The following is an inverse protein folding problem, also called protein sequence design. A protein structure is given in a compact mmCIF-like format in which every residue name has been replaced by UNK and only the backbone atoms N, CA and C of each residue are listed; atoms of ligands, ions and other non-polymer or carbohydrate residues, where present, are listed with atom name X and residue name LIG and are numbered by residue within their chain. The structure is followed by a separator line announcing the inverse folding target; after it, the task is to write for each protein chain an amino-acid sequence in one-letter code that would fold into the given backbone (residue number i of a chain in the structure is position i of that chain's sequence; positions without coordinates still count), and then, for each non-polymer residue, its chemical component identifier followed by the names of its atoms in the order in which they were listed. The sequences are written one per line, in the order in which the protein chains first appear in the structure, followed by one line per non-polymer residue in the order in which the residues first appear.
data_IF_385433781553
#
_entry.id   IF_385433781553
#
_cell.length_a   1.000
_cell.length_b   1.000
_cell.length_c   1.000
_cell.angle_alpha   90.00
_cell.angle_beta   90.00
_cell.angle_gamma   90.00
#
_symmetry.space_group_name_H-M   'P 1'
#
loop_
_entity.id
_entity.type
_entity.pdbx_description
1 polymer ?
#
# COMPACT_ATOMS: atom_id res chain seq x y z
N UNK A 1 -27.22 34.37 14.62
CA UNK A 1 -25.80 34.24 13.57
C UNK A 1 -25.35 33.50 12.93
N UNK A 2 -25.41 33.78 11.96
CA UNK A 2 -24.93 33.19 10.35
C UNK A 2 -23.50 32.99 10.85
N UNK A 3 -22.10 31.83 10.72
CA UNK A 3 -21.39 31.51 11.50
C UNK A 3 -20.50 32.19 10.12
N UNK A 4 -19.25 33.03 9.79
CA UNK A 4 -18.71 32.99 8.45
C UNK A 4 -18.23 31.91 8.11
N UNK A 5 -18.28 30.53 6.67
CA UNK A 5 -17.98 29.62 6.36
C UNK A 5 -16.18 29.69 6.87
N UNK A 6 -15.81 28.60 6.87
CA UNK A 6 -13.94 28.68 7.47
C UNK A 6 -13.77 28.14 6.15
N UNK A 7 -14.30 27.61 4.86
CA UNK A 7 -13.80 27.37 4.06
C UNK A 7 -14.87 27.68 2.89
N UNK A 8 -13.77 28.27 2.05
CA UNK A 8 -14.52 29.21 0.75
C UNK A 8 -14.69 28.10 -0.01
N UNK A 9 -15.74 29.04 -0.77
CA UNK A 9 -16.62 27.95 -1.70
C UNK A 9 -15.98 27.17 -3.12
N UNK A 10 -14.76 27.90 -3.59
CA UNK A 10 -13.72 27.20 -4.31
C UNK A 10 -12.75 26.42 -3.51
N UNK A 11 -12.55 26.57 -2.65
CA UNK A 11 -11.88 25.25 -1.63
C UNK A 11 -12.60 23.91 -1.56
N UNK A 12 -14.05 24.31 -0.94
CA UNK A 12 -14.79 22.85 -0.90
C UNK A 12 -15.09 22.29 -2.56
N UNK A 13 -14.92 23.20 -3.37
CA UNK A 13 -15.22 22.44 -4.70
C UNK A 13 -13.86 22.08 -4.96
N UNK A 14 -12.62 22.49 -5.08
CA UNK A 14 -11.06 21.95 -5.24
C UNK A 14 -11.27 20.34 -4.46
N UNK A 15 -11.31 20.53 -2.82
CA UNK A 15 -11.17 19.33 -2.24
C UNK A 15 -11.66 18.47 -1.95
N UNK A 16 -13.33 18.70 -2.45
CA UNK A 16 -14.23 17.78 -2.60
C UNK A 16 -14.14 17.17 -3.77
N UNK A 17 -13.88 18.04 -4.95
CA UNK A 17 -13.06 16.75 -6.29
C UNK A 17 -12.01 15.95 -5.99
N UNK A 18 -11.24 16.73 -5.55
CA UNK A 18 -10.11 16.04 -4.93
C UNK A 18 -10.02 14.60 -4.03
N UNK A 19 -11.03 14.99 -2.65
CA UNK A 19 -10.88 14.05 -2.12
C UNK A 19 -11.83 12.25 -2.77
N UNK A 20 -12.82 12.96 -2.94
CA UNK A 20 -13.56 12.29 -3.80
C UNK A 20 -12.94 11.18 -5.26
N UNK A 21 -12.35 12.07 -5.63
CA UNK A 21 -11.19 11.24 -6.42
C UNK A 21 -10.02 10.32 -5.72
N UNK A 22 -9.62 10.95 -4.97
CA UNK A 22 -8.59 10.25 -4.27
C UNK A 22 -8.94 8.50 -3.50
N UNK A 23 -10.55 9.30 -2.85
CA UNK A 23 -11.13 8.23 -2.45
C UNK A 23 -11.62 6.87 -3.03
N UNK A 24 -12.55 7.74 -4.37
CA UNK A 24 -12.62 6.37 -5.19
C UNK A 24 -11.81 5.43 -5.86
N UNK A 25 -10.55 6.52 -6.21
CA UNK A 25 -8.74 5.37 -7.05
C UNK A 25 -8.90 4.50 -5.90
N UNK A 26 -8.09 5.32 -4.42
CA UNK A 26 -8.25 4.19 -3.51
C UNK A 26 -8.52 3.18 -2.86
N UNK A 27 -9.83 3.43 -2.77
CA UNK A 27 -10.74 2.15 -2.39
C UNK A 27 -10.95 0.82 -3.68
N UNK A 28 -11.22 1.59 -4.97
CA UNK A 28 -11.02 0.44 -6.34
C UNK A 28 -9.73 -0.07 -6.38
N UNK A 29 -8.76 0.56 -5.94
CA UNK A 29 -7.42 0.02 -6.18
C UNK A 29 -7.03 -0.71 -5.03
N UNK A 30 -7.52 -0.79 -3.75
CA UNK A 30 -7.27 -1.56 -2.71
C UNK A 30 -7.76 -2.97 -2.38
N UNK A 31 -9.88 -2.70 -3.24
CA UNK A 31 -10.44 -3.87 -4.14
C UNK A 31 -9.79 -4.74 -4.59
N UNK A 32 -9.03 -3.92 -5.84
CA UNK A 32 -8.60 -4.78 -6.58
C UNK A 32 -7.31 -5.61 -6.50
N UNK A 33 -6.89 -5.00 -5.75
CA UNK A 33 -5.34 -5.85 -4.56
C UNK A 33 -6.18 -6.90 -3.69
N UNK A 34 -7.26 -6.92 -3.17
CA UNK A 34 -7.69 -7.34 -2.20
C UNK A 34 -8.04 -8.66 -3.00
N UNK A 35 -8.79 -8.28 -3.98
CA UNK A 35 -9.67 -9.76 -4.90
C UNK A 35 -8.60 -10.24 -5.62
N UNK A 36 -7.43 -9.72 -6.10
CA UNK A 36 -6.02 -10.50 -7.15
C UNK A 36 -5.46 -11.48 -6.23
N UNK A 37 -5.52 -10.86 -4.61
CA UNK A 37 -4.60 -11.78 -4.28
C UNK A 37 -5.42 -13.07 -3.66
N UNK A 38 -6.46 -12.76 -3.27
CA UNK A 38 -7.66 -13.65 -2.47
C UNK A 38 -8.18 -14.50 -3.63
N UNK A 39 -8.14 -14.27 -5.26
CA UNK A 39 -8.58 -15.03 -5.94
C UNK A 39 -7.32 -16.01 -6.80
N UNK A 40 -6.22 -15.70 -6.46
CA UNK A 40 -4.95 -16.10 -6.87
C UNK A 40 -4.48 -17.24 -6.00
N UNK A 41 -4.49 -18.37 -6.01
CA UNK A 41 -3.88 -19.69 -4.87
C UNK A 41 -2.15 -19.53 -5.01
N UNK A 42 -1.64 -19.52 -6.02
CA UNK A 42 -0.28 -18.81 -6.28
C UNK A 42 -0.09 -17.67 -5.14
N UNK A 43 -0.88 -16.17 -6.00
CA UNK A 43 -0.24 -15.23 -4.71
C UNK A 43 -0.44 -15.04 -3.45
N UNK A 44 -1.87 -16.22 -3.06
CA UNK A 44 -1.79 -16.20 -1.32
C UNK A 44 -0.82 -17.35 -0.85
N UNK A 45 -0.23 -17.75 -1.85
CA UNK A 45 1.41 -18.94 -1.39
C UNK A 45 2.07 -17.73 -0.55
N UNK A 46 2.13 -16.72 -1.37
CA UNK A 46 3.47 -15.66 -1.01
C UNK A 46 3.24 -14.86 0.18
N UNK A 47 4.45 -15.15 1.07
CA UNK A 47 4.24 -14.25 2.04
C UNK A 47 4.24 -12.62 2.27
N UNK A 48 4.89 -12.31 1.01
CA UNK A 48 4.61 -10.68 1.09
C UNK A 48 3.04 -10.27 0.69
N UNK A 49 2.42 -11.43 -0.04
CA UNK A 49 1.66 -10.98 -0.74
C UNK A 49 0.29 -10.96 0.35
N UNK A 50 0.29 -11.43 1.39
CA UNK A 50 0.02 -11.66 2.61
C UNK A 50 0.08 -10.24 3.27
N UNK A 51 0.94 -9.56 2.77
CA UNK A 51 1.64 -8.17 4.18
C UNK A 51 0.79 -7.59 3.43
N UNK A 52 0.90 -7.63 1.92
CA UNK A 52 0.19 -6.56 0.95
C UNK A 52 -1.28 -6.95 0.98
N UNK A 53 -2.28 -7.99 1.18
CA UNK A 53 -3.08 -8.29 1.58
C UNK A 53 -3.41 -7.00 2.85
N UNK A 54 -2.97 -7.17 3.75
CA UNK A 54 -2.95 -6.62 5.17
C UNK A 54 -2.99 -5.26 5.00
N UNK A 55 -2.02 -4.25 4.16
CA UNK A 55 -1.81 -3.26 3.96
C UNK A 55 -3.09 -2.96 2.67
N UNK A 56 -3.74 -3.74 2.22
CA UNK A 56 -4.51 -3.29 1.21
C UNK A 56 -6.12 -2.96 2.08
N UNK A 57 -6.45 -4.03 2.86
CA UNK A 57 -7.01 -3.99 3.76
C UNK A 57 -7.32 -2.79 4.98
N UNK A 58 -6.09 -2.56 5.51
CA UNK A 58 -6.14 -1.36 6.47
C UNK A 58 -5.97 -0.03 5.50
N UNK A 59 -5.86 -0.12 4.59
CA UNK A 59 -6.25 1.32 3.37
C UNK A 59 -7.26 1.57 3.47
N UNK A 60 -7.89 0.44 2.80
CA UNK A 60 -9.54 0.76 2.25
C UNK A 60 -10.32 0.89 3.80
N UNK A 61 -10.12 0.56 4.73
CA UNK A 61 -10.83 0.84 5.91
C UNK A 61 -10.54 2.20 6.49
N UNK A 62 -9.19 2.59 6.13
CA UNK A 62 -8.84 4.14 6.54
C UNK A 62 -9.53 4.73 5.85
N UNK A 63 -9.34 4.89 4.34
CA UNK A 63 -10.21 5.82 3.21
C UNK A 63 -11.78 5.35 3.66
N UNK A 64 -12.04 4.50 4.01
CA UNK A 64 -13.91 4.27 4.31
C UNK A 64 -14.22 5.21 5.95
N UNK A 65 -13.16 5.05 6.92
CA UNK A 65 -13.28 5.68 8.20
C UNK A 65 -13.65 7.32 8.01
N UNK A 66 -11.97 7.95 7.11
CA UNK A 66 -12.07 8.89 6.70
C UNK A 66 -13.13 10.16 6.04
N UNK A 67 -13.83 9.01 4.92
CA UNK A 67 -14.44 9.60 4.45
C UNK A 67 -16.23 10.00 5.15
N UNK A 68 -16.07 9.18 6.50
CA UNK A 68 -17.22 9.77 7.32
C UNK A 68 -17.04 11.22 8.04
N UNK A 69 -15.48 11.51 7.92
CA UNK A 69 -15.35 12.91 8.14
C UNK A 69 -15.08 14.34 7.47
N UNK A 70 -14.50 13.61 6.34
CA UNK A 70 -14.90 14.56 5.52
C UNK A 70 -15.56 15.10 4.40
N UNK A 71 -16.73 14.22 4.04
CA UNK A 71 -17.66 14.31 3.55
C UNK A 71 -18.48 15.69 4.38
N UNK A 72 -19.15 15.35 5.19
CA UNK A 72 -20.06 16.50 6.37
C UNK A 72 -19.13 18.09 6.34
N UNK A 73 -18.33 17.75 6.68
CA UNK A 73 -16.90 19.03 7.13
C UNK A 73 -17.15 19.53 5.73
N UNK A 74 -16.98 19.13 4.72
CA UNK A 74 -16.97 19.87 3.03
C UNK A 74 -18.43 20.39 2.79
N UNK A 75 -19.50 19.37 2.96
CA UNK A 75 -21.06 19.66 2.56
C UNK A 75 -21.48 21.36 3.55
N UNK A 76 -21.20 21.19 4.80
CA UNK A 76 -21.16 22.28 6.34
C UNK A 76 -20.40 23.87 5.69
N UNK A 77 -19.29 23.79 5.21
CA UNK A 77 -18.19 24.78 5.16
C UNK A 77 -17.52 24.73 6.55
N UNK A 78 -17.25 23.49 7.17
CA UNK A 78 -16.53 23.51 8.66
C UNK A 78 -16.87 22.30 8.86
N UNK A 79 -16.04 22.02 10.23
CA UNK A 79 -15.97 20.65 11.56
C UNK A 79 -17.23 20.95 11.87
N UNK A 80 -18.06 19.33 11.20
CA UNK A 80 -18.78 19.07 11.25
C UNK A 80 -18.87 17.31 12.01
N UNK A 81 -20.14 17.08 12.97
CA UNK A 81 -19.91 16.06 12.94
C UNK A 81 -21.48 15.47 13.24
N UNK A 82 -22.12 14.73 12.01
CA UNK A 82 -23.26 14.47 11.59
C UNK A 82 -24.35 13.37 11.90
N UNK A 83 -22.95 12.18 12.36
CA UNK A 83 -23.65 11.14 13.13
C UNK A 83 -23.67 11.03 14.52
N UNK A 84 -24.62 10.12 14.89
CA UNK A 84 -24.58 10.19 16.81
C UNK A 84 -23.38 10.80 17.78
N UNK A 85 -23.46 10.98 18.85
CA UNK A 85 -22.20 11.31 19.52
C UNK A 85 -21.30 10.11 19.80
N UNK A 86 -22.09 9.13 20.05
CA UNK A 86 -21.08 8.06 20.72
C UNK A 86 -20.42 7.12 19.58
N UNK A 87 -20.39 7.56 18.13
CA UNK A 87 -19.54 7.21 16.72
C UNK A 87 -17.99 8.03 16.99
N UNK A 88 -18.82 9.24 17.50
CA UNK A 88 -17.00 10.57 17.65
C UNK A 88 -15.95 9.80 18.23
N UNK A 89 -15.79 8.68 19.21
CA UNK A 89 -14.67 8.30 20.07
C UNK A 89 -14.20 6.74 19.02
N UNK A 90 -15.31 6.19 18.36
CA UNK A 90 -15.34 5.23 18.11
C UNK A 90 -14.35 5.68 16.41
N UNK A 91 -15.39 6.07 15.77
CA UNK A 91 -14.64 6.46 14.37
C UNK A 91 -12.96 6.80 14.18
N UNK A 92 -13.12 7.94 15.53
CA UNK A 92 -11.56 8.42 15.52
C UNK A 92 -10.65 7.62 16.21
N UNK A 93 -10.78 6.49 16.95
CA UNK A 93 -10.44 5.07 17.14
C UNK A 93 -9.83 4.42 16.12
N UNK A 94 -10.71 3.88 15.27
CA UNK A 94 -11.06 2.80 14.27
C UNK A 94 -9.70 4.19 12.72
N UNK A 95 -10.27 5.10 12.72
CA UNK A 95 -8.92 5.90 12.01
C UNK A 95 -7.44 5.53 12.53
N UNK A 96 -7.47 5.31 13.70
CA UNK A 96 -5.55 5.85 13.87
C UNK A 96 -5.45 4.01 14.05
N UNK A 97 -6.34 3.23 14.29
CA UNK A 97 -5.92 1.63 14.38
C UNK A 97 -5.75 1.04 12.74
N UNK A 98 -6.34 1.87 11.57
CA UNK A 98 -6.03 1.57 10.61
C UNK A 98 -4.92 2.16 9.67
N UNK A 99 -4.55 3.23 10.19
CA UNK A 99 -3.62 4.30 9.99
C UNK A 99 -2.25 3.57 10.49
N UNK A 100 -2.66 3.11 11.80
CA UNK A 100 -1.24 2.65 12.30
C UNK A 100 -1.07 0.96 12.03
N UNK A 101 -2.05 0.49 12.05
CA UNK A 101 -1.92 -0.46 10.85
C UNK A 101 -0.46 -0.63 9.29
N UNK A 102 -1.55 0.16 9.02
CA UNK A 102 -0.90 0.39 7.94
C UNK A 102 0.80 1.08 7.37
N UNK A 103 1.44 1.48 8.49
CA UNK A 103 2.32 1.94 8.66
C UNK A 103 3.18 0.95 9.47
N UNK A 104 2.68 0.38 10.36
CA UNK A 104 3.79 -0.94 10.77
C UNK A 104 3.47 -2.04 9.78
N UNK A 105 2.45 -2.16 8.87
CA UNK A 105 2.29 -3.40 8.09
C UNK A 105 3.65 -2.72 7.18
N UNK A 106 4.03 -1.87 6.53
CA UNK A 106 5.00 -0.77 5.34
C UNK A 106 6.17 -1.40 6.02
N UNK A 107 6.64 -1.20 7.38
CA UNK A 107 7.98 -1.16 8.14
C UNK A 107 8.06 -2.88 8.65
N UNK A 108 7.12 -3.96 8.62
CA UNK A 108 7.05 -5.42 8.60
C UNK A 108 7.75 -5.94 7.07
N UNK A 109 6.88 -5.39 5.90
CA UNK A 109 7.37 -5.83 4.67
C UNK A 109 8.54 -5.40 4.53
N UNK A 110 9.08 -4.17 4.75
CA UNK A 110 10.96 -4.07 4.39
C UNK A 110 11.71 -4.62 5.07
N UNK A 111 11.48 -5.02 6.80
CA UNK A 111 12.05 -5.82 7.61
C UNK A 111 11.91 -7.31 6.73
N UNK A 112 10.66 -7.61 6.35
CA UNK A 112 10.73 -9.04 5.65
C UNK A 112 11.65 -8.94 4.20
N UNK A 113 11.30 -7.98 3.44
CA UNK A 113 12.33 -8.35 1.85
C UNK A 113 13.97 -7.66 2.30
N UNK A 114 14.15 -7.31 3.49
CA UNK A 114 15.74 -7.38 4.26
C UNK A 114 16.10 -8.33 4.24
N UNK A 115 15.48 -9.38 4.78
CA UNK A 115 16.20 -10.59 5.68
C UNK A 115 15.98 -11.72 4.53
N UNK A 116 14.80 -11.32 3.50
CA UNK A 116 14.73 -12.33 2.00
C UNK A 116 15.84 -11.84 0.87
N UNK A 117 16.64 -10.75 1.56
CA UNK A 117 17.75 -10.55 0.28
C UNK A 117 19.12 -10.90 1.42
N UNK A 118 19.34 -10.12 2.43
CA UNK A 118 20.28 -10.49 2.88
C UNK A 118 20.91 -11.41 4.04
N UNK A 119 19.66 -12.54 4.07
CA UNK A 119 20.07 -13.40 4.85
C UNK A 119 18.76 -14.29 4.27
N UNK A 120 19.61 -14.99 2.93
CA UNK A 120 18.26 -15.56 2.48
C UNK A 120 18.23 -17.17 2.87
N UNK A 121 19.44 -17.75 3.53
CA UNK A 121 18.77 -18.52 4.45
C UNK A 121 18.51 -19.22 5.66
N UNK A 122 18.03 -18.03 6.28
CA UNK A 122 17.47 -17.71 7.21
C UNK A 122 15.73 -17.19 7.23
N UNK A 123 15.49 -16.41 5.81
CA UNK A 123 14.06 -15.80 5.61
C UNK A 123 13.28 -17.30 5.50
N UNK A 124 13.43 -18.40 5.37
CA UNK A 124 12.76 -19.86 5.00
C UNK A 124 12.10 -20.00 6.49
N UNK A 125 12.91 -19.95 7.62
CA UNK A 125 12.52 -19.85 9.34
C UNK A 125 11.61 -18.80 9.53
N UNK A 126 12.22 -17.77 9.16
CA UNK A 126 12.20 -16.12 10.05
C UNK A 126 10.91 -15.74 9.90
N UNK A 127 10.70 -15.83 8.37
CA UNK A 127 9.58 -15.44 7.36
C UNK A 127 8.77 -15.91 7.16
N UNK A 128 8.48 -17.69 8.10
CA UNK A 128 7.31 -18.17 7.45
C UNK A 128 5.97 -17.73 7.52
N UNK A 129 5.19 -18.54 6.92
CA UNK A 129 3.51 -17.85 6.85
C UNK A 129 3.17 -17.97 8.05
N UNK A 130 3.77 -18.72 8.74
CA UNK A 130 2.86 -18.87 10.35
C UNK A 130 3.27 -17.69 10.88
N UNK A 131 4.60 -17.60 11.01
CA UNK A 131 5.24 -16.20 11.57
C UNK A 131 4.65 -14.68 11.59
N UNK A 132 4.71 -14.56 10.28
CA UNK A 132 3.94 -13.55 9.23
C UNK A 132 2.82 -13.81 9.76
N UNK A 133 1.84 -14.33 9.58
CA UNK A 133 0.40 -14.28 10.22
C UNK A 133 0.46 -13.75 11.59
N UNK A 134 1.08 -14.50 12.38
CA UNK A 134 1.32 -14.15 14.05
C UNK A 134 1.85 -12.56 14.10
N UNK A 135 2.92 -12.04 13.18
CA UNK A 135 3.23 -10.87 13.22
C UNK A 135 1.71 -10.11 12.92
N UNK A 136 1.39 -9.97 11.89
CA UNK A 136 0.13 -9.63 11.76
C UNK A 136 -0.96 -9.50 12.79
N UNK A 137 -0.94 -10.44 13.27
CA UNK A 137 -2.15 -10.41 14.41
C UNK A 137 -1.69 -9.83 15.77
N UNK A 138 -0.09 -9.74 15.97
CA UNK A 138 0.45 -8.93 17.05
C UNK A 138 0.35 -7.41 16.71
N UNK A 139 0.27 -7.05 15.59
CA UNK A 139 0.50 -5.39 15.20
C UNK A 139 -0.86 -5.08 15.28
N UNK A 140 -1.93 -5.80 14.62
CA UNK A 140 -3.44 -5.56 14.94
C UNK A 140 -3.51 -5.29 16.87
N UNK A 141 -2.83 -5.76 17.13
CA UNK A 141 -3.18 -5.96 19.05
C UNK A 141 -2.85 -4.67 19.42
N UNK A 142 -1.31 -4.45 19.47
CA UNK A 142 -0.43 -3.66 19.74
C UNK A 142 -0.98 -2.59 19.28
N UNK A 143 -1.66 -1.85 18.24
CA UNK A 143 -2.21 -0.70 17.48
C UNK A 143 -3.44 -0.48 18.45
N UNK A 144 -4.20 -1.53 18.07
CA UNK A 144 -5.90 -1.25 18.82
C UNK A 144 -5.67 -0.81 20.30
N UNK A 145 -4.45 -1.52 21.14
CA UNK A 145 -4.38 -0.86 22.17
C UNK A 145 -3.23 0.18 22.19
N UNK A 146 -2.61 0.64 20.91
CA UNK A 146 -1.79 2.01 21.43
C UNK A 146 -3.00 3.19 20.72
N UNK A 147 -4.07 2.72 19.63
CA UNK A 147 -4.87 3.83 19.43
C UNK A 147 -6.07 3.94 20.93
N UNK A 148 -6.23 3.29 21.74
CA UNK A 148 -6.77 3.97 22.99
C UNK A 148 -7.41 4.99 23.14
N UNK A 149 -5.78 5.81 23.55
CA UNK A 149 -6.39 7.15 23.97
C UNK A 149 -7.59 8.32 22.99
N UNK A 150 -7.73 7.58 21.61
CA UNK A 150 -8.13 8.50 20.74
C UNK A 150 -9.57 8.10 21.21
N UNK A 151 -10.14 6.89 21.71
CA UNK A 151 -11.08 6.11 22.23
C UNK A 151 -11.36 7.12 23.31
N UNK A 152 -10.68 7.88 23.95
CA UNK A 152 -11.16 8.11 25.50
C UNK A 152 -11.38 9.79 25.49
N UNK A 153 -10.48 10.47 24.90
CA UNK A 153 -10.32 11.36 24.87
C UNK A 153 -10.89 12.27 23.58
N UNK A 154 -11.78 11.78 22.45
CA UNK A 154 -12.13 12.27 21.59
C UNK A 154 -14.02 12.03 22.27
N UNK A 155 -14.34 13.11 22.34
CA UNK A 155 -16.19 13.27 22.31
C UNK A 155 -16.67 14.34 21.03
N UNK A 156 -18.15 14.68 20.89
CA UNK A 156 -18.46 15.44 19.86
C UNK A 156 -19.11 16.15 21.18
N UNK A 157 -19.06 17.51 21.82
CA UNK A 157 -19.07 18.69 23.00
C UNK A 157 -20.58 19.18 22.49
N UNK A 158 -21.80 19.33 23.58
CA UNK A 158 -22.91 19.56 23.38
C UNK A 158 -22.89 20.87 23.08
N UNK A 159 -21.59 22.01 23.03
CA UNK A 159 -21.89 22.95 22.31
C UNK A 159 -21.14 23.28 21.18
N UNK A 160 -20.72 22.19 20.45
CA UNK A 160 -19.93 22.03 19.74
C UNK A 160 -20.88 21.14 18.35
N UNK A 161 -21.05 21.43 17.10
CA UNK A 161 -20.99 20.76 15.79
C UNK A 161 -20.15 19.15 15.75
N UNK A 162 -18.30 19.54 15.95
CA UNK A 162 -16.89 18.95 15.65
C UNK A 162 -17.03 17.98 16.60
N UNK A 163 -16.51 16.80 16.24
CA UNK A 163 -15.91 15.54 17.12
C UNK A 163 -14.56 16.01 16.85
N UNK A 164 -14.40 16.16 18.41
CA UNK A 164 -12.62 17.16 19.05
C UNK A 164 -12.30 16.36 20.04
N UNK A 165 -11.07 16.41 19.96
CA UNK A 165 -10.37 16.03 21.60
C UNK A 165 -10.41 16.93 22.78
N UNK A 166 -11.10 17.22 23.55
CA UNK A 166 -11.36 17.55 24.91
C UNK A 166 -10.05 17.90 26.08
N UNK A 167 -9.17 16.92 25.92
CA UNK A 167 -8.19 16.89 26.45
C UNK A 167 -6.73 17.60 25.93
N UNK A 168 -7.16 18.06 24.75
CA UNK A 168 -5.89 18.45 23.65
C UNK A 168 -4.77 19.03 24.32
N UNK A 169 -4.92 19.97 25.80
CA UNK A 169 -4.34 20.59 26.07
C UNK A 169 -3.46 20.02 27.62
N UNK A 170 -3.60 18.64 27.78
CA UNK A 170 -3.14 18.46 29.10
C UNK A 170 -1.97 17.19 28.33
N UNK A 171 -0.74 17.65 29.32
CA UNK A 171 0.45 16.95 29.19
C UNK A 171 0.92 15.65 29.16
N UNK A 172 -0.43 14.95 29.45
CA UNK A 172 -0.76 13.21 29.19
C UNK A 172 -0.70 13.62 27.47
N UNK A 173 -1.42 14.65 26.85
CA UNK A 173 -1.87 14.16 25.21
C UNK A 173 -0.56 14.85 24.50
N UNK A 174 0.17 15.86 25.40
CA UNK A 174 1.48 16.11 24.40
C UNK A 174 2.32 14.99 24.42
N UNK A 175 2.60 14.34 25.34
CA UNK A 175 3.68 12.92 25.66
C UNK A 175 2.83 11.80 24.46
N UNK A 176 1.56 11.78 24.75
CA UNK A 176 1.07 10.98 23.91
C UNK A 176 1.42 10.50 22.80
N UNK A 177 1.28 11.98 21.86
CA UNK A 177 1.42 12.94 20.54
C UNK A 177 3.05 12.80 19.99
N UNK A 178 3.67 13.16 21.02
CA UNK A 178 5.24 12.84 21.06
C UNK A 178 5.61 11.47 20.77
N UNK A 179 5.18 10.87 22.05
CA UNK A 179 5.47 9.10 21.65
C UNK A 179 4.69 8.80 20.33
N UNK A 180 3.76 8.81 20.06
CA UNK A 180 3.39 8.35 18.31
C UNK A 180 3.98 9.06 17.95
N UNK A 181 5.01 10.15 17.23
CA UNK A 181 5.32 10.71 16.01
C UNK A 181 6.82 10.03 16.34
N UNK A 182 7.29 9.17 17.54
CA UNK A 182 9.04 9.31 17.32
C UNK A 182 8.18 7.32 17.20
N UNK A 183 7.44 6.90 17.51
CA UNK A 183 7.24 5.54 17.54
C UNK A 183 6.93 5.19 15.84
N UNK A 184 5.51 6.17 15.22
CA UNK A 184 5.53 6.07 14.14
C UNK A 184 6.28 6.85 13.13
N UNK A 185 6.51 7.79 12.81
CA UNK A 185 7.40 8.34 12.31
C UNK A 185 9.14 8.29 12.43
N UNK A 186 9.80 8.80 13.23
CA UNK A 186 10.44 9.14 13.42
C UNK A 186 11.50 7.60 13.50
N UNK A 187 11.16 6.90 14.02
CA UNK A 187 12.03 5.41 13.80
C UNK A 187 11.78 4.89 12.92
N UNK A 188 10.28 4.44 12.33
CA UNK A 188 10.34 3.59 10.98
C UNK A 188 11.54 4.48 10.37
N UNK A 189 11.29 6.16 10.03
CA UNK A 189 12.45 6.53 9.38
C UNK A 189 14.17 5.96 9.26
N UNK A 190 14.07 6.05 10.15
CA UNK A 190 15.35 6.04 10.73
C UNK A 190 15.56 4.56 10.25
N UNK A 191 14.61 3.59 10.90
CA UNK A 191 14.82 1.72 10.24
C UNK A 191 14.82 1.42 9.27
N UNK A 192 14.34 2.31 8.04
CA UNK A 192 13.76 2.61 6.60
C UNK A 192 15.28 2.97 6.00
N UNK A 193 15.46 4.04 6.57
CA UNK A 193 17.05 4.23 5.72
C UNK A 193 17.92 3.95 6.02
N UNK A 194 18.43 3.11 7.34
CA UNK A 194 19.55 1.69 7.40
C UNK A 194 19.22 0.82 6.64
N UNK A 195 17.56 0.24 6.00
CA UNK A 195 17.72 -1.36 5.93
C UNK A 195 17.57 -1.19 4.15
N UNK A 196 17.02 0.09 3.82
CA UNK A 196 17.32 0.53 1.96
C UNK A 196 18.68 0.59 1.80
N UNK A 197 19.46 1.17 2.55
CA UNK A 197 20.75 1.57 2.14
C UNK A 197 22.03 0.19 2.54
N UNK A 198 21.20 -0.62 3.15
CA UNK A 198 21.85 -1.49 3.29
C UNK A 198 21.56 -2.55 2.35
N UNK A 199 19.94 -2.75 1.93
CA UNK A 199 19.59 -3.57 0.73
C UNK A 199 19.98 -3.15 -0.60
N UNK A 200 20.48 -1.74 -0.75
CA UNK A 200 20.96 -0.98 -2.57
C UNK A 200 22.58 -1.92 -2.24
N UNK A 201 23.26 -1.92 -1.12
CA UNK A 201 24.65 -1.83 -1.41
C UNK A 201 24.87 -3.46 -1.51
N UNK A 202 23.83 -4.35 -0.88
CA UNK A 202 24.15 -5.91 -1.09
C UNK A 202 23.64 -5.87 -2.71
N UNK A 203 22.67 -5.48 -3.24
CA UNK A 203 21.96 -5.43 -4.89
C UNK A 203 23.61 -5.13 -5.92
N UNK A 204 24.08 -3.81 -5.32
CA UNK A 204 25.42 -3.20 -6.24
C UNK A 204 26.10 -4.34 -5.97
N UNK A 205 26.84 -4.66 -5.15
CA UNK A 205 27.84 -5.49 -4.79
C UNK A 205 27.68 -6.81 -5.71
N UNK A 206 26.41 -7.33 -5.82
CA UNK A 206 25.78 -9.02 -6.46
C UNK A 206 26.14 -8.40 -8.08
N UNK A 207 26.02 -7.03 -8.59
CA UNK A 207 25.99 -6.43 -9.73
C UNK A 207 27.29 -7.23 -10.45
N UNK A 208 28.27 -6.58 -9.80
CA UNK A 208 29.21 -5.59 -9.70
C UNK A 208 30.34 -7.34 -10.21
N UNK A 209 29.97 -8.50 -9.14
CA UNK A 209 30.27 -9.85 -9.33
C UNK A 209 29.44 -10.63 -10.39
N UNK A 210 29.09 -9.96 -10.80
CA UNK A 210 28.21 -10.60 -12.09
C UNK A 210 28.90 -10.26 -13.34
N UNK A 211 28.95 -8.81 -13.28
CA UNK A 211 29.82 -7.98 -14.61
C UNK A 211 31.15 -8.45 -14.26
N UNK A 212 32.39 -9.01 -13.35
CA UNK A 212 33.47 -9.59 -13.61
C UNK A 212 33.52 -10.78 -13.82
N UNK A 213 32.50 -11.79 -13.39
CA UNK A 213 32.11 -13.15 -14.25
C UNK A 213 31.71 -13.42 -15.55
N UNK A 214 30.89 -12.12 -16.04
CA UNK A 214 30.68 -11.95 -17.60
C UNK A 214 31.90 -11.54 -18.39
N UNK A 215 32.76 -10.58 -18.05
CA UNK A 215 34.19 -10.28 -18.92
C UNK A 215 34.75 -11.64 -18.60
N UNK A 216 35.30 -12.33 -17.53
CA UNK A 216 36.24 -13.79 -17.27
C UNK A 216 35.22 -14.53 -18.35
N UNK A 217 34.11 -14.89 -18.52
CA UNK A 217 33.69 -15.30 -19.07
C UNK A 217 33.58 -15.57 -20.78
N UNK A 218 33.57 -13.93 -21.51
CA UNK A 218 34.10 -13.53 -22.88
C UNK A 218 35.61 -13.63 -22.94
N UNK A 219 36.23 -13.14 -22.02
CA UNK A 219 37.54 -13.86 -22.00
C UNK A 219 38.73 -15.25 -21.97
N UNK A 220 37.44 -15.90 -22.07
CA UNK A 220 37.78 -17.57 -22.22
C UNK A 220 38.47 -17.79 -23.64
N UNK A 221 39.87 -18.42 -23.97
CA UNK A 221 39.66 -18.82 -25.13
C UNK A 221 39.49 -19.60 -25.99
N UNK A 222 39.14 -19.29 -26.90
CA UNK A 222 38.32 -20.42 -27.86
C UNK A 222 38.73 -21.23 -28.45
N UNK A 223 40.05 -21.51 -28.03
CA UNK A 223 40.99 -22.76 -28.70
C UNK A 223 40.87 -23.50 -27.18
N UNK A 224 39.99 -23.81 -26.32
CA UNK A 224 39.79 -24.89 -25.30
C UNK A 224 38.18 -25.73 -25.37
N UNK A 225 37.68 -24.84 -26.51
CA UNK A 225 36.63 -25.72 -26.63
C UNK A 225 36.74 -27.12 -27.90
N UNK A 226 38.10 -27.24 -28.08
CA UNK A 226 38.37 -28.56 -29.27
C UNK A 226 39.06 -29.14 -29.00
N UNK A 227 38.98 -30.10 -27.18
CA UNK A 227 39.72 -30.96 -26.93
C UNK A 227 38.90 -31.63 -26.80
N UNK A 228 39.23 -33.10 -27.48
CA UNK A 228 38.49 -34.06 -27.71
C UNK A 228 39.18 -35.47 -26.79
N UNK A 229 38.05 -34.66 -25.58
CA UNK A 229 38.47 -35.78 -24.09
C UNK A 229 37.31 -36.38 -23.79
N UNK A 230 36.41 -37.36 -24.17
CA UNK A 230 35.67 -37.86 -23.52
C UNK A 230 34.28 -38.49 -24.74
N UNK A 231 34.60 -39.30 -25.49
CA UNK A 231 34.86 -40.19 -26.27
C UNK A 231 35.03 -41.42 -25.67
N UNK A 232 34.56 -42.22 -24.75
CA UNK A 232 34.18 -43.53 -24.76
C UNK A 232 33.59 -43.62 -22.79
N UNK A 233 32.60 -44.06 -23.37
CA UNK A 233 32.00 -44.89 -22.70
C UNK A 233 29.98 -44.80 -22.63
N UNK A 234 29.76 -45.37 -24.28
CA UNK A 234 28.38 -46.23 -23.71
C UNK A 234 28.06 -46.81 -25.02
N UNK A 235 27.63 -47.96 -24.89
CA UNK A 235 27.45 -48.80 -25.98
C UNK A 235 25.96 -48.73 -24.88
N UNK A 236 24.48 -48.80 -25.85
CA UNK A 236 23.55 -48.55 -25.29
C UNK A 236 22.15 -47.84 -25.85
N UNK A 237 22.03 -48.38 -26.57
CA UNK A 237 20.86 -48.04 -27.58
C UNK A 237 19.37 -46.91 -26.74
N UNK A 238 19.02 -45.93 -27.35
CA UNK A 238 17.31 -45.47 -27.21
C UNK A 238 17.61 -43.92 -27.82
N UNK A 239 16.41 -44.10 -28.84
CA UNK A 239 15.89 -42.63 -29.56
C UNK A 239 15.41 -41.56 -28.47
N UNK A 240 16.17 -40.52 -28.48
CA UNK A 240 14.99 -39.47 -27.93
C UNK A 240 16.23 -38.09 -28.53
N UNK A 241 15.54 -37.69 -30.09
CA UNK A 241 16.42 -35.85 -30.21
C UNK A 241 15.58 -35.26 -28.85
N UNK A 242 16.44 -34.80 -28.21
CA UNK A 242 16.31 -33.44 -27.40
C UNK A 242 17.25 -32.83 -27.34
N UNK A 243 17.34 -31.69 -27.99
CA UNK A 243 18.68 -30.70 -28.07
C UNK A 243 18.36 -30.10 -26.43
N UNK A 244 18.55 -30.71 -25.30
CA UNK A 244 18.26 -29.75 -23.98
C UNK A 244 19.62 -28.72 -24.29
N UNK A 245 18.77 -27.57 -24.75
CA UNK A 245 19.43 -26.35 -24.80
C UNK A 245 19.92 -25.94 -23.24
N UNK A 246 21.62 -26.00 -22.91
CA UNK A 246 22.02 -25.32 -22.02
C UNK A 246 21.28 -23.67 -21.88
N UNK A 247 20.24 -23.23 -21.50
CA UNK A 247 20.05 -22.01 -20.69
C UNK A 247 21.47 -21.55 -20.05
N UNK A 248 22.03 -20.27 -20.59
CA UNK A 248 23.24 -19.87 -19.95
C UNK A 248 22.59 -19.66 -18.07
N UNK A 249 23.10 -20.16 -17.39
CA UNK A 249 23.02 -19.97 -15.88
C UNK A 249 23.12 -18.62 -15.66
N UNK A 250 23.64 -17.84 -16.30
CA UNK A 250 23.74 -16.33 -15.95
C UNK A 250 22.46 -15.85 -16.48
N UNK A 251 21.67 -15.89 -17.36
CA UNK A 251 20.45 -15.50 -17.56
C UNK A 251 19.70 -15.10 -16.82
N UNK A 252 19.34 -16.82 -16.11
CA UNK A 252 18.22 -16.43 -14.98
C UNK A 252 18.52 -16.28 -13.84
N UNK A 253 19.13 -15.86 -13.20
CA UNK A 253 20.18 -14.89 -12.28
C UNK A 253 19.59 -13.43 -12.37
N UNK A 254 20.09 -13.24 -13.97
CA UNK A 254 20.09 -11.60 -13.61
C UNK A 254 18.79 -11.32 -14.11
N UNK A 255 17.93 -12.31 -14.30
CA UNK A 255 16.36 -12.16 -14.14
C UNK A 255 15.73 -12.00 -12.66
N UNK A 256 16.68 -13.11 -12.18
CA UNK A 256 16.08 -12.87 -10.96
C UNK A 256 16.42 -11.65 -9.71
N UNK A 257 18.04 -10.87 -10.42
CA UNK A 257 17.98 -9.58 -9.49
C UNK A 257 17.66 -8.76 -10.19
N UNK A 258 17.07 -8.60 -11.50
CA UNK A 258 16.04 -7.44 -11.90
C UNK A 258 14.44 -7.15 -11.39
N UNK A 259 14.34 -8.51 -10.87
CA UNK A 259 13.35 -8.76 -10.35
C UNK A 259 12.91 -8.07 -8.62
N UNK A 260 13.98 -8.61 -8.10
CA UNK A 260 14.32 -7.90 -6.43
C UNK A 260 14.20 -6.81 -6.58
N UNK A 261 15.45 -5.84 -7.56
CA UNK A 261 15.53 -4.49 -7.88
C UNK A 261 14.35 -3.98 -7.40
N UNK A 262 13.47 -4.54 -8.65
CA UNK A 262 12.28 -3.65 -9.05
C UNK A 262 11.38 -3.84 -8.18
N UNK A 263 11.36 -5.06 -6.85
CA UNK A 263 10.33 -4.65 -6.01
C UNK A 263 11.02 -3.87 -4.60
N UNK A 264 12.31 -3.80 -4.60
CA UNK A 264 12.79 -2.71 -4.00
C UNK A 264 12.35 -1.16 -4.44
N UNK A 265 12.86 -0.67 -5.49
CA UNK A 265 12.16 0.69 -5.77
C UNK A 265 10.62 0.70 -5.65
N UNK A 266 10.21 -0.02 -5.83
CA UNK A 266 8.44 0.06 -5.12
C UNK A 266 8.24 0.18 -3.69
N UNK A 267 9.13 -0.57 -2.96
CA UNK A 267 8.71 -0.57 -1.74
C UNK A 267 9.26 1.07 -1.39
N UNK A 268 10.48 1.31 -1.84
CA UNK A 268 11.18 2.69 -1.72
C UNK A 268 9.93 3.68 -2.41
N UNK A 269 9.09 3.96 -3.35
CA UNK A 269 8.57 4.45 -3.44
C UNK A 269 7.47 4.93 -2.84
N UNK A 270 6.47 3.42 -1.80
CA UNK A 270 5.35 3.26 -0.83
C UNK A 270 5.78 4.59 0.22
N UNK A 271 7.15 3.80 0.74
CA UNK A 271 7.91 4.76 1.79
C UNK A 271 7.80 6.16 1.43
N UNK A 272 8.49 6.51 0.54
CA UNK A 272 8.82 7.80 0.15
C UNK A 272 7.64 8.73 0.38
N UNK A 273 6.58 7.99 -0.43
CA UNK A 273 5.00 8.61 -0.33
C UNK A 273 4.63 8.68 0.79
N UNK A 274 4.96 7.99 1.83
CA UNK A 274 4.79 7.70 3.47
C UNK A 274 5.15 9.35 4.32
N UNK A 275 5.97 9.14 3.77
CA UNK A 275 7.11 10.72 4.55
C UNK A 275 6.53 11.58 3.71
N UNK A 276 6.65 12.20 2.46
CA UNK A 276 5.81 13.24 2.40
C UNK A 276 4.63 13.64 2.45
N UNK A 277 4.09 12.74 2.34
CA UNK A 277 2.50 12.73 2.94
C UNK A 277 2.77 13.57 4.76
N UNK A 278 3.27 12.59 5.17
CA UNK A 278 2.75 12.90 6.69
C UNK A 278 4.02 13.98 7.24
N UNK A 279 5.18 14.21 6.62
CA UNK A 279 6.14 15.60 6.75
C UNK A 279 5.11 16.59 7.17
N UNK A 280 4.15 17.11 6.28
CA UNK A 280 3.75 18.63 6.90
C UNK A 280 2.98 18.27 8.59
N UNK A 281 2.13 17.48 8.44
CA UNK A 281 1.34 17.21 9.80
C UNK A 281 2.27 17.31 10.96
N UNK A 282 3.42 16.57 10.60
CA UNK A 282 4.45 16.35 11.78
C UNK A 282 5.01 17.05 12.07
N UNK A 283 5.38 18.10 11.00
CA UNK A 283 6.17 19.41 11.28
C UNK A 283 5.92 20.05 11.55
N UNK A 284 4.27 20.49 11.71
CA UNK A 284 3.12 21.63 12.43
C UNK A 284 3.21 21.05 13.95
N UNK A 285 3.17 19.61 13.86
CA UNK A 285 2.95 19.29 15.71
C UNK A 285 4.57 19.39 16.15
N UNK A 286 5.97 19.34 15.71
CA UNK A 286 6.75 19.41 16.24
C UNK A 286 6.96 21.01 16.56
N UNK A 287 6.52 21.69 15.86
CA UNK A 287 6.61 23.15 15.75
C UNK A 287 5.77 23.67 17.24
N UNK A 288 4.39 23.38 17.52
CA UNK A 288 3.36 23.66 18.58
C UNK A 288 4.64 22.89 19.99
N UNK A 289 4.51 22.01 19.41
CA UNK A 289 4.77 21.05 20.63
C UNK A 289 6.06 20.93 21.31
N UNK A 290 7.78 21.52 20.36
CA UNK A 290 8.53 21.52 20.93
C UNK A 290 9.09 22.53 21.50
N UNK A 291 8.60 23.90 20.00
CA UNK A 291 9.16 24.89 19.58
C UNK A 291 7.82 26.35 20.57
N UNK A 292 6.94 25.49 21.14
CA UNK A 292 6.15 26.29 21.63
C UNK A 292 5.23 27.43 20.73
N UNK A 293 5.67 27.43 19.33
CA UNK A 293 5.32 28.13 18.37
C UNK A 293 3.59 28.37 18.18
N UNK A 294 3.46 29.33 18.43
CA UNK A 294 1.81 29.87 18.17
C UNK A 294 1.61 29.87 16.64
N UNK A 295 1.42 28.63 16.19
CA UNK A 295 1.20 28.65 14.58
C UNK A 295 0.04 27.84 14.48
N UNK A 296 -1.16 28.92 13.59
CA UNK A 296 -2.73 28.84 13.72
C UNK A 296 -2.89 28.78 12.07
N UNK A 297 -2.31 27.18 10.69
CA UNK A 297 -2.64 27.11 9.47
C UNK A 297 -4.18 27.37 9.42
N UNK A 298 -4.03 27.83 7.90
CA UNK A 298 -5.24 28.21 7.57
C UNK A 298 -6.17 27.07 7.75
N UNK A 299 -7.55 26.90 7.18
CA UNK A 299 -8.50 25.92 7.22
C UNK A 299 -7.98 24.98 6.06
N UNK A 300 -8.01 25.48 4.94
CA UNK A 300 -7.60 25.09 3.73
C UNK A 300 -6.43 24.54 3.63
N UNK A 301 -4.92 24.59 4.58
CA UNK A 301 -4.08 23.79 4.80
C UNK A 301 -4.59 22.77 5.58
N UNK A 302 -5.06 22.66 6.48
CA UNK A 302 -5.84 21.35 7.18
C UNK A 302 -6.39 20.18 6.34
N UNK A 303 -7.14 20.65 5.38
CA UNK A 303 -7.64 19.81 4.26
C UNK A 303 -6.54 19.39 3.25
N UNK A 304 -5.53 20.16 2.67
CA UNK A 304 -4.35 19.69 2.20
C UNK A 304 -3.70 18.53 2.96
N UNK A 305 -3.71 18.48 4.14
CA UNK A 305 -3.07 17.43 5.37
C UNK A 305 -3.92 16.24 4.70
N UNK A 306 -4.89 16.16 5.39
CA UNK A 306 -6.02 15.19 4.54
C UNK A 306 -5.76 14.39 3.33
N UNK A 307 -6.09 15.96 2.70
CA UNK A 307 -5.50 15.00 1.06
C UNK A 307 -4.49 14.30 0.94
N UNK A 308 -3.47 14.93 1.67
CA UNK A 308 -1.75 13.95 1.07
C UNK A 308 -2.14 12.60 2.01
N UNK A 309 -2.89 12.71 3.42
CA UNK A 309 -2.91 11.71 3.69
C UNK A 309 -3.83 10.23 3.07
N UNK A 310 -4.73 10.74 2.73
CA UNK A 310 -6.01 9.83 1.91
C UNK A 310 -5.13 9.33 0.27
N UNK A 311 -4.29 10.53 0.22
CA UNK A 311 -3.28 10.18 -1.11
C UNK A 311 -2.28 9.01 -0.72
N UNK A 312 -1.43 9.07 0.26
CA UNK A 312 -0.63 8.00 1.02
C UNK A 312 -1.65 6.33 0.83
N UNK A 313 -2.78 6.53 1.01
CA UNK A 313 -3.46 4.93 1.45
C UNK A 313 -3.64 5.10 -0.31
N UNK A 314 -3.71 5.90 -0.78
CA UNK A 314 -4.48 5.69 -2.56
C UNK A 314 -3.24 5.47 -3.74
N UNK A 315 -2.11 5.64 -3.30
CA UNK A 315 -1.12 5.24 -3.75
C UNK A 315 -0.51 4.37 -3.60
N UNK A 316 -0.80 3.21 -2.74
CA UNK A 316 0.05 2.13 -2.65
C UNK A 316 -0.37 0.99 -3.75
N UNK A 317 -1.48 1.45 -4.06
CA UNK A 317 -2.44 0.02 -5.13
C UNK A 317 -1.50 0.26 -6.28
N UNK A 318 -1.28 1.31 -6.67
CA UNK A 318 -1.25 2.40 -7.78
C UNK A 318 0.38 1.79 -8.09
N UNK A 319 1.33 1.80 -7.28
CA UNK A 319 2.51 1.62 -6.48
C UNK A 319 2.99 -0.15 -7.24
N UNK A 320 1.96 -0.83 -6.62
CA UNK A 320 2.13 -2.37 -6.82
C UNK A 320 1.65 -2.43 -8.37
N UNK A 321 0.83 -1.99 -9.06
CA UNK A 321 0.09 -1.82 -10.53
C UNK A 321 1.83 -1.82 -11.07
N UNK A 322 2.32 -0.59 -11.08
CA UNK A 322 3.29 -0.09 -11.89
C UNK A 322 4.82 -0.77 -11.40
N UNK A 323 4.70 -1.14 -10.48
CA UNK A 323 6.38 -1.82 -10.53
C UNK A 323 6.26 -3.49 -10.45
N UNK A 324 4.61 -4.26 -10.56
CA UNK A 324 4.81 -5.77 -10.46
C UNK A 324 3.97 -6.24 -11.82
N UNK A 325 4.71 -6.80 -12.73
CA UNK A 325 4.10 -7.51 -13.61
C UNK A 325 3.28 -8.19 -13.59
N UNK A 326 3.09 -8.91 -12.49
CA UNK A 326 2.21 -10.01 -11.85
C UNK A 326 1.14 -9.29 -11.34
N UNK A 327 0.84 -8.44 -10.54
CA UNK A 327 -0.16 -7.36 -10.04
C UNK A 327 -0.55 -7.05 -11.37
N UNK A 328 -0.07 -6.41 -12.46
CA UNK A 328 -0.47 -5.66 -14.00
C UNK A 328 -1.46 -7.04 -14.53
N UNK A 329 -0.44 -8.64 -15.16
CA UNK A 329 -1.24 -9.19 -15.70
C UNK A 329 -2.90 -9.76 -15.01
N UNK A 330 -2.59 -9.73 -13.71
CA UNK A 330 -3.64 -10.34 -12.81
C UNK A 330 -5.14 -9.29 -12.62
N UNK A 331 -4.59 -7.89 -12.87
CA UNK A 331 -5.47 -6.96 -12.54
C UNK A 331 -6.27 -7.19 -13.96
N UNK A 332 -5.29 -7.11 -15.24
CA UNK A 332 -5.89 -6.62 -16.37
C UNK A 332 -6.95 -8.18 -16.92
N UNK A 333 -6.15 -9.32 -16.59
CA UNK A 333 -7.81 -10.51 -16.15
C UNK A 333 -8.95 -10.12 -15.67
N UNK A 334 -9.00 -9.46 -14.76
CA UNK A 334 -9.78 -8.89 -13.61
C UNK A 334 -10.76 -7.97 -14.53
N UNK A 335 -10.06 -7.22 -14.44
CA UNK A 335 -10.80 -5.96 -15.75
C UNK A 335 -11.54 -6.75 -16.93
N UNK A 336 -10.91 -7.33 -17.46
CA UNK A 336 -11.60 -7.92 -18.71
C UNK A 336 -13.01 -9.03 -18.67
N UNK A 337 -12.34 -9.78 -17.43
CA UNK A 337 -13.49 -10.28 -16.90
C UNK A 337 -14.92 -9.65 -16.42
N UNK A 338 -14.92 -8.40 -15.63
CA UNK A 338 -15.89 -7.67 -15.29
C UNK A 338 -16.27 -6.86 -16.65
N UNK A 339 -15.72 -6.48 -17.91
CA UNK A 339 -15.91 -6.22 -18.99
C UNK A 339 -17.00 -7.51 -19.61
N UNK A 340 -16.75 -8.71 -19.97
CA UNK A 340 -17.07 -9.47 -20.54
C UNK A 340 -18.63 -9.96 -19.84
N UNK A 341 -18.74 -9.89 -18.66
CA UNK A 341 -19.41 -10.13 -17.71
C UNK A 341 -21.04 -8.75 -17.80
N UNK A 342 -20.32 -8.01 -17.84
CA UNK A 342 -21.26 -6.25 -18.23
C UNK A 342 -21.31 -6.78 -19.58
N UNK A 343 -20.75 -6.83 -20.54
CA UNK A 343 -21.23 -6.89 -21.83
C UNK A 343 -22.74 -8.09 -21.90
N UNK A 344 -21.96 -8.99 -21.53
CA UNK A 344 -22.92 -10.90 -21.28
C UNK A 344 -24.66 -10.03 -20.66
N UNK A 345 -24.46 -9.22 -19.47
CA UNK A 345 -25.68 -8.47 -18.81
C UNK A 345 -26.32 -7.40 -19.54
N UNK A 346 -25.30 -6.89 -20.08
CA UNK A 346 -26.31 -5.80 -21.31
C UNK A 346 -27.13 -6.46 -22.56
N UNK A 347 -26.12 -7.60 -22.97
CA UNK A 347 -27.02 -8.13 -24.24
C UNK A 347 -27.98 -8.68 -23.72
N UNK A 348 -28.05 -9.56 -22.71
CA UNK A 348 -29.55 -10.10 -21.96
C UNK A 348 -30.71 -9.19 -21.96
N UNK A 349 -30.29 -7.93 -21.13
CA UNK A 349 -31.12 -7.29 -20.99
C UNK A 349 -31.51 -6.59 -22.68
N UNK A 350 -30.82 -6.76 -23.69
CA UNK A 350 -31.49 -6.57 -24.71
C UNK A 350 -32.79 -7.32 -25.42
N UNK A 351 -32.08 -8.36 -25.01
CA UNK A 351 -33.04 -9.67 -25.38
C UNK A 351 -34.25 -9.65 -24.90
N UNK A 352 -34.68 -9.15 -23.98
CA UNK A 352 -35.89 -9.21 -22.95
C UNK A 352 -36.78 -8.17 -23.01
N UNK A 353 -36.18 -7.54 -23.94
CA UNK A 353 -37.07 -6.23 -24.36
C UNK A 353 -38.28 -6.76 -25.19
N UNK A 354 -39.82 -6.93 -24.71
CA UNK A 354 -40.60 -7.43 -25.72
C UNK A 354 -41.10 -6.88 -26.84
N UNK A 355 -40.85 -7.01 -28.11
CA UNK A 355 -41.56 -7.00 -29.40
C UNK A 355 -43.15 -6.57 -28.67
N UNK A 356 -42.89 -5.08 -28.36
CA UNK A 356 -44.71 -4.84 -28.74
C UNK A 356 -45.03 -4.90 -29.74
N UNK A 357 -45.96 -5.33 -30.95
CA UNK A 357 -46.89 -5.29 -31.30
C UNK A 357 -47.18 -4.40 -32.63
N UNK A 358 -46.58 -4.77 -33.85
CA UNK A 358 -46.98 -4.47 -35.12
C UNK A 358 -48.19 -5.49 -35.44
N UNK A 359 -49.08 -5.42 -34.65
CA UNK A 359 -50.88 -6.42 -35.68
C UNK A 359 -52.07 -5.31 -34.88
N UNK A 360 -52.53 -3.91 -35.73
CA UNK A 360 -53.85 -4.08 -35.70
C UNK A 360 -53.59 -2.65 -36.41
N UNK A 361 -53.70 -2.99 -37.91
CA UNK A 361 -53.77 -2.09 -38.94
C UNK A 361 -54.08 -2.96 -40.14
N UNK A 362 -55.31 -3.58 -40.72
CA UNK A 362 -56.34 -4.13 -41.72
C UNK A 362 -57.67 -4.75 -40.85
N UNK A 363 -58.74 -4.09 -40.94
CA UNK A 363 -59.72 -4.13 -41.79
C UNK A 363 -60.63 -2.79 -41.92
#
# INVERSE_FOLDING_TARGET
MRRRPLISPFAVLIFGSLFSLLTFVGLLGNLLVIVAIIGDKRMRKSVMNLLLLNLAIADALNLLATTVEWVPTLRHNGPVWVLPAVLCPVIRYLECVFLFTSILTQLVVCVERFIAIAVPLHARRLCSRKNILLTICAVWCVVALAALPYATHNKKAENSFACTNFNRKSDFWHFYKFAEFVILFLLPGIIFLFLYTKICRILWAQNDKLYENGKASQNWPKTMAQLPLFNDFSTGNSRANSCVGFAPVSGAHEEALKTRRTVVKMLVACVSVYFICYSPIQAIFLCRGLFNLSIHPPYEFVLLMNALAILCSACNPLLYTLFSSRFRERIGHLLCLCCDIFCRRNNVKKSETPRKMDKLTNQ
#
